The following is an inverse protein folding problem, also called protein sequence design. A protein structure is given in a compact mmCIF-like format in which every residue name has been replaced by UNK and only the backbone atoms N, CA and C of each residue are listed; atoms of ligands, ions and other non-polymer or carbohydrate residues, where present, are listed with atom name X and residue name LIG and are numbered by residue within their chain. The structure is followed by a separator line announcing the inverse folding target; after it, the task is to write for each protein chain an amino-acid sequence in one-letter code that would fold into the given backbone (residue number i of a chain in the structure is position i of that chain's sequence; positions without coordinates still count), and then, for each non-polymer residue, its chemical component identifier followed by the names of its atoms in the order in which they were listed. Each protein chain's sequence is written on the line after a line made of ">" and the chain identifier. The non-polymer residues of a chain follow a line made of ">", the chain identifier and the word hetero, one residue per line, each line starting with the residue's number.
data_IF_958513713827
#
_entry.id   IF_958513713827
#
_cell.length_a   1.000
_cell.length_b   1.000
_cell.length_c   1.000
_cell.angle_alpha   90.00
_cell.angle_beta   90.00
_cell.angle_gamma   90.00
#
_symmetry.space_group_name_H-M   'P 1'
#
loop_
_entity.id
_entity.type
_entity.pdbx_description
1 polymer ?
#
# COMPACT_ATOMS: atom_id res chain seq x y z
N UNK A 1 2.41 -12.95 -18.06
CA UNK A 1 3.57 -13.06 -17.13
C UNK A 1 3.75 -12.88 -15.98
N UNK A 2 4.21 -13.94 -15.00
CA UNK A 2 3.80 -14.22 -13.21
C UNK A 2 4.16 -13.19 -12.89
N UNK A 3 3.28 -12.39 -12.13
CA UNK A 3 3.51 -11.54 -10.98
C UNK A 3 4.34 -12.33 -9.69
N UNK A 4 5.45 -12.23 -9.93
CA UNK A 4 6.92 -12.43 -8.57
C UNK A 4 7.04 -11.85 -7.77
N UNK A 5 6.42 -12.53 -6.52
CA UNK A 5 6.27 -12.02 -5.43
C UNK A 5 7.52 -10.91 -4.72
N UNK A 6 8.60 -11.56 -5.25
CA UNK A 6 10.14 -11.09 -4.96
C UNK A 6 9.80 -9.42 -5.67
N UNK A 7 9.62 -9.09 -6.68
CA UNK A 7 9.64 -7.59 -7.21
C UNK A 7 8.81 -6.84 -6.41
N UNK A 8 7.66 -7.22 -6.03
CA UNK A 8 6.68 -6.06 -5.38
C UNK A 8 7.67 -6.08 -3.81
N UNK A 9 8.29 -7.32 -3.14
CA UNK A 9 8.79 -7.27 -2.28
C UNK A 9 9.88 -6.39 -2.34
N UNK A 10 10.61 -6.46 -3.09
CA UNK A 10 12.10 -5.46 -3.15
C UNK A 10 11.52 -4.21 -3.36
N UNK A 11 11.09 -3.35 -3.93
CA UNK A 11 10.17 -2.23 -4.23
C UNK A 11 9.80 -1.50 -2.78
N UNK A 12 8.80 -2.17 -2.52
CA UNK A 12 8.54 -1.40 -0.91
C UNK A 12 9.66 -1.59 0.09
N UNK A 13 10.51 -2.92 0.06
CA UNK A 13 11.56 -3.12 0.94
C UNK A 13 12.47 -1.44 0.88
N UNK A 14 12.37 -1.20 -0.36
CA UNK A 14 13.45 -0.22 -0.83
C UNK A 14 12.80 1.27 -0.69
N UNK A 15 11.83 1.37 -0.89
CA UNK A 15 10.67 2.36 0.00
C UNK A 15 10.32 3.05 1.25
N UNK A 16 10.33 2.12 2.00
CA UNK A 16 10.54 1.71 3.46
C UNK A 16 11.82 2.27 3.83
N UNK A 17 13.04 1.79 3.37
CA UNK A 17 14.08 2.18 3.73
C UNK A 17 14.81 3.75 3.67
N UNK A 18 14.14 3.78 2.59
CA UNK A 18 14.20 5.41 1.77
C UNK A 18 13.29 6.51 3.17
N UNK A 19 12.18 5.92 3.42
CA UNK A 19 11.41 6.65 4.36
C UNK A 19 12.06 6.74 5.82
N UNK A 20 12.93 5.64 6.08
CA UNK A 20 13.05 5.53 7.36
C UNK A 20 14.09 6.45 7.91
N UNK A 21 14.97 6.52 6.75
CA UNK A 21 16.53 7.77 6.74
C UNK A 21 15.33 9.08 6.04
N UNK A 22 14.43 9.27 5.61
CA UNK A 22 14.25 10.69 6.06
C UNK A 22 13.56 11.19 7.40
N UNK A 23 12.98 10.29 7.77
CA UNK A 23 12.15 9.91 9.34
C UNK A 23 13.28 10.23 10.53
N UNK A 24 14.68 9.44 9.71
CA UNK A 24 15.67 9.69 11.04
C UNK A 24 16.48 11.16 11.12
N UNK A 25 16.63 10.97 9.70
CA UNK A 25 17.15 12.61 9.68
C UNK A 25 16.46 14.08 10.11
N UNK A 26 15.20 14.29 10.17
CA UNK A 26 14.58 14.98 10.13
C UNK A 26 14.46 14.70 11.73
N UNK A 27 14.40 13.32 12.59
CA UNK A 27 14.10 13.68 14.26
C UNK A 27 15.92 14.37 14.13
N UNK A 28 17.00 13.89 14.19
CA UNK A 28 18.42 14.52 14.24
C UNK A 28 18.52 15.96 14.09
N UNK A 29 17.93 16.16 13.18
CA UNK A 29 17.96 17.46 12.88
C UNK A 29 16.72 18.67 14.04
N UNK A 30 16.13 18.08 14.10
CA UNK A 30 14.88 18.74 15.47
C UNK A 30 15.46 18.58 16.59
N UNK A 31 15.89 17.53 16.94
CA UNK A 31 17.13 17.40 18.47
C UNK A 31 18.39 18.64 18.68
N UNK A 32 18.85 18.51 17.18
CA UNK A 32 19.77 19.56 17.41
C UNK A 32 19.28 20.58 17.38
N UNK A 33 18.02 21.29 16.77
CA UNK A 33 17.66 22.91 17.03
C UNK A 33 17.12 22.96 18.46
N UNK A 34 16.14 21.83 19.31
CA UNK A 34 15.83 22.10 20.48
C UNK A 34 17.20 22.19 21.22
N UNK A 35 18.23 21.22 20.91
CA UNK A 35 19.66 21.47 22.17
C UNK A 35 20.07 23.25 22.04
N UNK A 36 20.06 23.57 21.03
CA UNK A 36 20.87 24.77 20.47
C UNK A 36 19.68 26.18 21.26
N UNK A 37 18.52 26.18 21.25
CA UNK A 37 17.66 26.70 21.35
C UNK A 37 17.26 26.90 23.26
N UNK A 38 17.90 25.53 23.77
CA UNK A 38 17.72 25.24 25.23
C UNK A 38 19.51 26.11 25.76
N UNK A 39 20.62 26.17 24.83
CA UNK A 39 21.71 26.75 25.03
C UNK A 39 21.86 28.09 24.97
N UNK A 40 20.64 28.74 23.87
CA UNK A 40 20.66 30.65 24.17
C UNK A 40 19.39 30.76 24.40
N UNK A 41 18.73 30.11 25.30
CA UNK A 41 17.37 30.77 26.33
C UNK A 41 17.86 31.05 27.45
N UNK A 42 17.91 32.42 27.54
CA UNK A 42 17.86 32.93 29.27
C UNK A 42 16.50 33.00 29.87
N UNK A 43 16.08 32.86 30.71
CA UNK A 43 15.34 33.28 32.07
C UNK A 43 13.71 32.78 31.66
N UNK A 44 13.38 33.84 31.35
CA UNK A 44 11.30 33.17 31.88
C UNK A 44 10.71 32.89 30.06
N UNK A 45 11.38 33.13 29.21
CA UNK A 45 10.61 32.85 28.33
C UNK A 45 11.24 31.36 27.80
N UNK A 46 12.27 30.51 28.41
CA UNK A 46 12.91 29.07 28.42
C UNK A 46 11.20 28.53 28.41
N UNK A 47 9.89 28.70 29.40
CA UNK A 47 8.81 28.16 29.66
C UNK A 47 8.61 27.48 28.28
N UNK A 48 8.21 28.74 27.67
CA UNK A 48 7.43 28.46 26.81
C UNK A 48 7.78 27.39 25.08
N UNK A 49 8.92 27.82 25.19
CA UNK A 49 9.81 26.90 24.37
C UNK A 49 9.71 25.25 24.80
N UNK A 50 10.04 24.90 26.14
CA UNK A 50 9.63 23.96 26.91
C UNK A 50 9.14 23.17 26.59
N UNK A 51 7.79 23.70 26.83
CA UNK A 51 6.48 23.73 26.56
C UNK A 51 6.13 22.98 25.22
N UNK A 52 6.50 24.00 24.14
CA UNK A 52 6.32 23.46 22.65
C UNK A 52 7.18 22.27 22.38
N UNK A 53 8.18 21.71 23.24
CA UNK A 53 9.07 20.81 22.35
C UNK A 53 8.33 19.63 23.50
N UNK A 54 8.06 19.52 24.35
CA UNK A 54 6.86 18.51 25.21
C UNK A 54 6.16 17.96 24.27
N UNK A 55 5.29 19.15 23.71
CA UNK A 55 4.58 18.89 22.75
C UNK A 55 4.23 17.94 21.59
N UNK A 56 5.05 18.76 20.86
CA UNK A 56 6.13 18.29 19.73
C UNK A 56 6.55 16.62 19.60
N UNK A 57 7.30 16.68 20.79
CA UNK A 57 8.15 15.27 21.11
C UNK A 57 7.13 14.18 21.34
N UNK A 58 5.59 14.32 21.89
CA UNK A 58 4.32 13.63 22.30
C UNK A 58 3.81 13.41 20.89
N UNK A 59 3.87 14.54 20.16
CA UNK A 59 3.27 14.30 18.27
C UNK A 59 3.93 13.36 17.84
N UNK A 60 5.54 13.61 17.96
CA UNK A 60 6.10 13.15 16.94
C UNK A 60 6.40 11.15 17.88
N UNK A 61 6.17 11.22 19.02
CA UNK A 61 5.84 9.50 19.36
C UNK A 61 5.06 8.95 18.46
N UNK A 62 3.48 9.84 18.78
CA UNK A 62 2.57 9.37 18.14
C UNK A 62 2.48 8.80 16.81
N UNK A 63 3.49 9.53 16.40
CA UNK A 63 3.42 9.58 14.58
C UNK A 63 4.41 8.50 14.02
N UNK A 64 5.39 8.34 15.18
CA UNK A 64 6.28 7.27 15.16
C UNK A 64 5.43 5.82 15.26
N UNK A 65 4.49 6.09 16.18
CA UNK A 65 4.03 4.81 16.22
C UNK A 65 2.96 4.19 15.30
N UNK A 66 2.03 5.23 14.48
CA UNK A 66 1.18 4.97 13.58
C UNK A 66 1.90 4.77 12.74
N UNK A 67 3.05 5.41 12.39
CA UNK A 67 4.23 5.13 10.59
C UNK A 67 4.96 3.84 10.75
N UNK A 68 4.98 3.25 12.37
CA UNK A 68 5.79 2.09 12.53
C UNK A 68 4.33 0.86 12.27
N UNK A 69 3.20 0.97 12.53
CA UNK A 69 1.92 0.34 12.66
C UNK A 69 1.42 0.24 11.11
N UNK A 70 1.15 1.32 10.69
CA UNK A 70 0.66 1.23 8.95
C UNK A 70 1.26 0.19 8.33
N UNK A 71 2.84 0.43 7.79
CA UNK A 71 3.15 -0.44 6.76
C UNK A 71 3.23 -2.20 7.73
N UNK A 72 3.07 -2.25 8.60
CA UNK A 72 2.83 -3.49 9.08
C UNK A 72 1.44 -4.58 9.08
N UNK A 73 1.03 -3.76 9.08
CA UNK A 73 -0.89 -3.81 9.04
C UNK A 73 -1.06 -4.10 7.44
N UNK A 74 -0.26 -3.18 6.56
CA UNK A 74 -0.32 -3.84 5.37
C UNK A 74 0.07 -4.95 4.31
N UNK A 75 1.31 -4.71 5.05
CA UNK A 75 1.99 -5.80 4.62
C UNK A 75 1.37 -7.45 5.20
N UNK A 76 1.01 -7.40 6.43
CA UNK A 76 0.25 -8.76 7.30
C UNK A 76 -1.12 -9.16 6.48
N UNK A 77 -1.65 -7.87 5.65
CA UNK A 77 -3.28 -7.77 4.92
C UNK A 77 -2.66 -8.55 3.86
N UNK A 78 -1.55 -8.50 3.11
CA UNK A 78 -1.04 -8.63 1.24
C UNK A 78 -0.72 -10.06 2.00
N UNK A 79 0.34 -10.60 2.51
CA UNK A 79 0.46 -11.82 3.01
C UNK A 79 -0.68 -12.71 3.32
N UNK A 80 -1.81 -12.47 3.88
CA UNK A 80 -2.71 -13.48 3.96
C UNK A 80 -3.08 -13.49 3.21
N UNK A 81 -3.87 -12.03 2.21
CA UNK A 81 -4.55 -12.24 0.29
C UNK A 81 -3.55 -13.46 -0.36
N UNK A 82 -1.94 -13.13 -0.25
CA UNK A 82 -1.41 -14.16 -0.77
C UNK A 82 -1.74 -15.60 -0.54
N UNK A 83 -1.28 -16.02 0.90
CA UNK A 83 -2.12 -16.87 1.10
C UNK A 83 -3.26 -17.74 0.74
N UNK A 84 -4.47 -16.87 0.40
CA UNK A 84 -5.50 -17.40 -0.05
C UNK A 84 -5.02 -17.78 -1.14
N UNK A 85 -4.76 -16.79 -2.05
CA UNK A 85 -4.42 -16.55 -3.64
C UNK A 85 -3.35 -17.91 -3.69
N UNK A 86 -2.41 -18.54 -3.19
CA UNK A 86 -2.15 -19.51 -3.66
C UNK A 86 -2.60 -21.21 -2.61
N UNK A 87 -3.41 -20.62 -1.87
CA UNK A 87 -4.50 -21.99 -1.53
C UNK A 87 -5.45 -22.04 -2.65
N UNK A 88 -5.88 -21.29 -3.37
CA UNK A 88 -7.40 -21.60 -4.34
C UNK A 88 -6.76 -21.49 -5.68
N UNK A 89 -7.32 -22.90 -6.28
CA UNK A 89 -7.37 -23.38 -7.31
C UNK A 89 -7.19 -22.21 -8.19
N UNK A 90 -6.36 -22.37 -9.22
CA UNK A 90 -6.86 -21.70 -10.76
C UNK A 90 -7.74 -22.02 -11.70
N UNK A 91 -8.66 -20.86 -11.52
CA UNK A 91 -9.72 -20.71 -12.59
C UNK A 91 -9.61 -19.66 -13.82
N UNK A 92 -9.82 -20.18 -14.93
CA UNK A 92 -9.82 -19.21 -16.45
C UNK A 92 -10.92 -19.25 -16.79
N UNK A 93 -11.67 -17.73 -17.00
CA UNK A 93 -13.12 -17.79 -17.88
C UNK A 93 -12.56 -16.68 -18.89
N UNK A 94 -13.19 -16.67 -20.08
CA UNK A 94 -13.45 -15.81 -20.61
C UNK A 94 -14.77 -14.93 -20.30
N UNK A 95 -14.61 -13.25 -20.40
CA UNK A 95 -15.42 -12.58 -19.92
C UNK A 95 -15.21 -10.82 -20.74
N UNK A 96 -16.46 -10.23 -20.43
CA UNK A 96 -16.19 -8.73 -20.62
C UNK A 96 -16.02 -8.00 -19.95
N UNK A 97 -14.89 -7.09 -19.80
CA UNK A 97 -15.09 -6.34 -18.36
C UNK A 97 -16.10 -5.21 -18.76
N UNK A 98 -17.03 -5.20 -17.77
CA UNK A 98 -18.07 -3.99 -17.83
C UNK A 98 -17.68 -2.62 -16.95
N UNK A 99 -17.11 -2.84 -15.87
CA UNK A 99 -16.50 -1.70 -14.96
C UNK A 99 -15.47 -2.09 -14.28
N UNK A 100 -14.15 -1.11 -14.22
CA UNK A 100 -13.04 -0.78 -13.24
C UNK A 100 -13.46 0.03 -12.28
N UNK A 101 -13.43 -0.14 -11.03
CA UNK A 101 -13.85 0.57 -9.87
C UNK A 101 -12.85 0.45 -8.95
N UNK A 102 -12.43 1.81 -8.39
CA UNK A 102 -10.81 1.63 -7.45
C UNK A 102 -11.85 1.38 -5.51
N UNK A 103 -11.06 0.53 -5.30
CA UNK A 103 -11.67 0.11 -4.24
C UNK A 103 -10.24 -0.32 -3.15
N UNK A 104 -10.82 0.49 -2.19
CA UNK A 104 -9.79 -0.43 -1.14
C UNK A 104 -10.24 -1.51 0.11
N UNK A 105 -9.52 -2.39 -0.12
CA UNK A 105 -9.73 -3.71 0.66
C UNK A 105 -8.59 -3.69 1.24
N UNK A 106 -8.99 -4.30 2.65
CA UNK A 106 -8.24 -4.66 3.36
C UNK A 106 -6.73 -3.59 3.73
N UNK A 107 -7.25 -2.39 3.17
CA UNK A 107 -5.98 -1.21 3.37
C UNK A 107 -5.28 -1.27 2.32
N UNK A 108 -5.59 -2.55 1.43
CA UNK A 108 -4.86 -1.83 0.06
C UNK A 108 -5.34 -1.73 -0.90
N UNK A 109 -5.09 -0.73 -1.79
CA UNK A 109 -5.13 0.24 -3.05
C UNK A 109 -5.58 -1.33 -4.13
N UNK A 110 -7.02 -1.44 -4.52
CA UNK A 110 -7.02 -2.37 -5.39
C UNK A 110 -8.26 -1.90 -6.37
N UNK A 111 -8.60 -2.37 -7.45
CA UNK A 111 -9.22 -2.44 -8.54
C UNK A 111 -10.92 -3.61 -8.37
N UNK A 112 -11.94 -3.15 -8.37
CA UNK A 112 -12.73 -4.28 -8.31
C UNK A 112 -13.33 -4.25 -9.91
N UNK A 113 -12.90 -5.17 -10.45
CA UNK A 113 -13.61 -5.67 -12.42
C UNK A 113 -14.75 -6.40 -12.37
N UNK A 114 -15.28 -5.87 -12.91
CA UNK A 114 -16.67 -6.45 -12.68
C UNK A 114 -16.81 -7.46 -14.29
N UNK A 115 -17.16 -8.17 -14.55
CA UNK A 115 -16.56 -9.13 -16.03
C UNK A 115 -17.92 -9.66 -15.86
N UNK A 116 -18.55 -9.66 -17.36
CA UNK A 116 -19.44 -10.84 -17.54
C UNK A 116 -19.33 -11.57 -18.15
N UNK A 117 -19.31 -13.17 -17.40
CA UNK A 117 -18.30 -14.29 -17.86
C UNK A 117 -19.96 -15.23 -18.24
N UNK A 118 -19.64 -16.37 -19.67
CA UNK A 118 -20.73 -17.26 -19.62
C UNK A 118 -21.77 -17.78 -18.46
N UNK A 119 -21.19 -17.62 -17.52
CA UNK A 119 -21.60 -18.07 -15.87
C UNK A 119 -22.36 -17.33 -15.04
N UNK A 120 -22.75 -15.83 -15.41
CA UNK A 120 -22.83 -14.64 -15.13
C UNK A 120 -21.82 -13.23 -14.91
N UNK A 121 -22.20 -12.29 -14.04
CA UNK A 121 -21.25 -11.29 -13.70
C UNK A 121 -20.98 -11.83 -12.00
N UNK A 122 -19.11 -11.57 -12.72
CA UNK A 122 -18.59 -11.62 -11.65
C UNK A 122 -17.80 -10.61 -11.34
N UNK A 123 -17.49 -10.49 -9.78
CA UNK A 123 -16.52 -9.31 -8.99
C UNK A 123 -15.26 -10.10 -9.06
N UNK A 124 -14.44 -9.13 -9.93
CA UNK A 124 -12.61 -9.99 -9.84
C UNK A 124 -12.02 -8.31 -9.28
N UNK A 125 -10.88 -8.84 -8.46
CA UNK A 125 -10.11 -7.81 -7.86
C UNK A 125 -8.28 -7.88 -8.45
N UNK A 126 -8.08 -6.72 -9.11
CA UNK A 126 -6.99 -6.40 -9.82
C UNK A 126 -6.41 -5.83 -8.61
N UNK A 127 -4.59 -6.38 -8.48
CA UNK A 127 -4.43 -5.28 -6.77
C UNK A 127 -3.35 -3.77 -8.18
N UNK A 128 -3.51 -3.06 -7.11
CA UNK A 128 -2.41 -2.00 -8.00
C UNK A 128 -1.01 -2.61 -8.00
N UNK A 129 -0.59 -2.44 -9.31
CA UNK A 129 0.86 -2.54 -9.40
C UNK A 129 1.11 -3.53 -10.52
N UNK A 130 -0.31 -4.36 -11.08
CA UNK A 130 -0.57 -5.09 -11.83
C UNK A 130 0.16 -4.60 -13.39
N UNK A 131 1.15 -5.60 -13.97
CA UNK A 131 1.81 -5.27 -15.62
C UNK A 131 0.78 -5.12 -16.56
N UNK A 132 -0.24 -5.29 -16.00
CA UNK A 132 -1.88 -5.16 -17.08
C UNK A 132 -2.61 -4.09 -16.80
N UNK A 133 -3.16 -3.58 -17.36
CA UNK A 133 -4.37 -2.33 -17.67
C UNK A 133 -5.63 -2.93 -17.92
N UNK A 134 -7.19 -3.40 -17.69
CA UNK A 134 -8.13 -3.12 -17.86
C UNK A 134 -9.00 -2.44 -18.46
N UNK A 135 -9.78 -2.63 -19.70
CA UNK A 135 -10.37 -1.15 -20.15
C UNK A 135 -11.32 -2.02 -20.60
N UNK A 136 -12.61 -1.51 -19.90
CA UNK A 136 -14.03 -1.50 -20.15
C UNK A 136 -14.09 -1.88 -21.70
N UNK A 137 -15.63 -2.28 -21.68
CA UNK A 137 -16.08 -3.34 -23.16
C UNK A 137 -15.08 -4.00 -23.83
N UNK A 138 -14.06 -4.36 -23.54
CA UNK A 138 -12.75 -5.49 -24.00
C UNK A 138 -13.31 -6.75 -23.38
N UNK A 139 -12.96 -7.34 -24.17
CA UNK A 139 -13.00 -8.76 -23.94
C UNK A 139 -11.33 -9.75 -23.31
N UNK A 140 -11.46 -10.40 -22.43
CA UNK A 140 -10.18 -10.63 -21.75
C UNK A 140 -10.08 -12.06 -21.28
N UNK A 141 -9.53 -13.31 -21.54
CA UNK A 141 -9.33 -14.22 -20.97
C UNK A 141 -8.80 -13.64 -19.65
N UNK A 142 -9.83 -13.94 -18.58
CA UNK A 142 -8.99 -13.61 -16.84
C UNK A 142 -8.37 -15.01 -16.63
N UNK A 143 -7.39 -14.82 -16.20
CA UNK A 143 -7.23 -16.47 -15.39
C UNK A 143 -7.16 -15.60 -13.65
N UNK A 144 -7.57 -16.51 -12.83
CA UNK A 144 -7.97 -15.85 -11.52
C UNK A 144 -7.34 -16.93 -10.44
N UNK A 145 -6.93 -17.04 -9.30
CA UNK A 145 -6.88 -17.14 -8.05
C UNK A 145 -8.04 -16.65 -6.77
N UNK A 146 -8.57 -16.78 -6.29
CA UNK A 146 -9.39 -16.38 -5.09
C UNK A 146 -10.17 -15.40 -5.69
N UNK A 147 -10.47 -15.33 -6.58
CA UNK A 147 -10.90 -14.01 -7.29
C UNK A 147 -10.14 -12.87 -7.45
N UNK A 148 -8.84 -13.23 -7.53
CA UNK A 148 -7.78 -12.10 -7.53
C UNK A 148 -7.05 -11.83 -9.29
N UNK A 149 -7.25 -11.35 -10.25
CA UNK A 149 -6.63 -11.56 -11.45
C UNK A 149 -5.26 -11.59 -11.40
N UNK A 150 -4.78 -12.73 -11.80
CA UNK A 150 -3.48 -13.22 -11.91
C UNK A 150 -2.41 -12.99 -13.25
N UNK A 151 -3.17 -13.15 -14.55
CA UNK A 151 -3.12 -12.90 -15.86
C UNK A 151 -4.24 -12.82 -16.94
N UNK A 152 -4.43 -11.57 -17.59
CA UNK A 152 -5.41 -11.31 -18.19
C UNK A 152 -4.94 -11.21 -19.64
N UNK A 153 -4.96 -12.02 -20.65
CA UNK A 153 -5.01 -11.70 -22.21
C UNK A 153 -5.94 -11.40 -22.76
N UNK A 154 -6.01 -9.92 -23.63
CA UNK A 154 -7.09 -9.47 -24.43
C UNK A 154 -7.06 -10.79 -25.43
N UNK A 155 -8.27 -10.54 -26.09
CA UNK A 155 -8.87 -11.18 -27.10
C UNK A 155 -9.25 -9.95 -28.21
N UNK A 156 -8.51 -10.58 -29.30
CA UNK A 156 -8.62 -9.45 -30.11
C UNK A 156 -9.62 -10.33 -30.85
N UNK A 157 -10.96 -10.33 -31.20
CA UNK A 157 -12.17 -10.92 -32.05
C UNK A 157 -11.45 -10.84 -33.41
#
# INVERSE_FOLDING_TARGET
>A
MKLSPEALFVGEKARLKKLLTIFVVVAILWAGVSVTLLLLSKGRQYLWFMVADMVISVAFGWYAVWFFTNPYRDGKNLLSLYRRMSASAETTETGVCESVDEHTKENILSYRVTALTGGGERYLTLLEGAPFTIEPSKRYLFTTRANVIVDCEAQDE
#
